data_IF_168642296428
#
_entry.id   IF_168642296428
#
_cell.length_a   1.000
_cell.length_b   1.000
_cell.length_c   1.000
_cell.angle_alpha   90.00
_cell.angle_beta   90.00
_cell.angle_gamma   90.00
#
_symmetry.space_group_name_H-M   'P 1'
#
loop_
_entity.id
_entity.type
_entity.pdbx_description
1 polymer ?
#
# COMPACT_ATOMS: atom_id res chain seq x y z
N UNK A 1 -30.60 -8.24 -6.89
CA UNK A 1 -30.23 -9.48 -5.79
C UNK A 1 -28.87 -9.34 -5.96
N UNK A 2 -27.95 -9.32 -5.20
CA UNK A 2 -26.43 -9.49 -5.36
C UNK A 2 -25.64 -10.69 -5.09
N UNK A 3 -24.55 -11.03 -6.17
CA UNK A 3 -24.10 -11.88 -5.85
C UNK A 3 -22.82 -11.07 -4.97
N UNK A 4 -21.67 -11.82 -3.96
CA UNK A 4 -21.08 -11.62 -2.97
C UNK A 4 -20.13 -12.28 -3.15
N UNK A 5 -19.00 -11.43 -3.64
CA UNK A 5 -17.20 -12.37 -3.38
C UNK A 5 -17.19 -11.77 -2.17
N UNK A 6 -16.98 -13.04 -1.76
CA UNK A 6 -16.21 -13.11 -0.67
C UNK A 6 -14.62 -13.69 0.01
N UNK A 7 -14.17 -13.26 0.70
CA UNK A 7 -12.77 -14.44 1.26
C UNK A 7 -12.89 -14.75 2.44
N UNK A 8 -13.27 -16.25 3.03
CA UNK A 8 -13.41 -16.21 4.20
C UNK A 8 -12.09 -16.46 5.00
N UNK A 9 -12.17 -15.88 6.55
CA UNK A 9 -11.19 -16.26 7.58
C UNK A 9 -11.36 -17.29 8.20
N UNK A 10 -10.40 -18.57 8.35
CA UNK A 10 -10.60 -19.69 8.66
C UNK A 10 -9.03 -19.89 9.29
N UNK A 11 -8.44 -20.45 10.52
CA UNK A 11 -7.79 -21.43 11.36
C UNK A 11 -6.82 -19.85 10.84
N UNK A 12 -7.24 -18.29 11.48
CA UNK A 12 -6.08 -17.86 11.53
C UNK A 12 -5.54 -17.26 9.92
N UNK A 13 -6.31 -17.81 9.04
CA UNK A 13 -5.77 -17.60 7.14
C UNK A 13 -6.99 -17.22 6.06
N UNK A 14 -6.70 -16.37 5.47
CA UNK A 14 -7.78 -15.97 4.25
C UNK A 14 -7.61 -17.36 3.39
N UNK A 15 -9.19 -17.41 2.85
CA UNK A 15 -9.39 -18.98 2.51
C UNK A 15 -9.46 -18.42 0.80
N UNK A 16 -9.78 -19.47 0.01
CA UNK A 16 -10.09 -19.58 -1.64
C UNK A 16 -11.31 -18.53 -1.50
N UNK A 17 -11.53 -17.79 -2.61
CA UNK A 17 -12.81 -17.10 -2.90
C UNK A 17 -14.09 -17.54 -2.68
N UNK A 18 -14.78 -17.03 -2.20
CA UNK A 18 -16.33 -17.96 -2.09
C UNK A 18 -17.62 -17.29 -2.76
N UNK A 19 -18.81 -17.55 -3.21
CA UNK A 19 -19.39 -16.71 -3.71
C UNK A 19 -20.97 -16.92 -3.10
N UNK A 20 -21.71 -16.14 -2.88
CA UNK A 20 -22.78 -16.17 -1.77
C UNK A 20 -23.57 -15.22 -2.55
N UNK A 21 -25.12 -15.53 -2.46
CA UNK A 21 -26.51 -14.77 -2.53
C UNK A 21 -26.81 -14.11 -1.93
N UNK A 22 -27.24 -12.65 -1.82
CA UNK A 22 -27.51 -11.74 -0.67
C UNK A 22 -28.73 -11.44 -0.85
N UNK A 23 -29.96 -10.84 -0.62
CA UNK A 23 -31.27 -9.94 -0.98
C UNK A 23 -30.81 -8.33 -0.53
N UNK A 24 -29.86 -8.85 0.87
CA UNK A 24 -29.65 -7.14 1.24
C UNK A 24 -28.35 -6.82 0.23
N UNK A 25 -28.32 -4.89 0.65
CA UNK A 25 -26.84 -4.68 0.34
C UNK A 25 -25.73 -4.24 1.30
N UNK A 26 -24.63 -4.89 1.09
CA UNK A 26 -23.82 -4.89 1.79
C UNK A 26 -22.12 -3.88 1.51
N UNK A 27 -21.34 -3.53 1.68
CA UNK A 27 -20.30 -2.55 1.54
C UNK A 27 -18.90 -3.83 1.00
N UNK A 28 -18.44 -3.42 -0.17
CA UNK A 28 -17.22 -3.99 -0.25
C UNK A 28 -16.15 -3.26 0.62
N UNK A 29 -15.20 -4.30 1.05
CA UNK A 29 -14.08 -4.17 2.40
C UNK A 29 -14.63 -4.26 3.58
N UNK A 30 -16.51 -4.55 3.60
CA UNK A 30 -17.14 -5.13 5.16
C UNK A 30 -16.59 -6.58 5.58
N UNK A 31 -16.43 -6.69 6.65
CA UNK A 31 -16.16 -8.38 7.39
C UNK A 31 -17.75 -8.67 7.42
N UNK A 32 -18.27 -9.91 7.60
CA UNK A 32 -19.77 -10.66 7.03
C UNK A 32 -19.74 -11.79 7.54
N UNK A 33 -20.55 -12.50 8.22
CA UNK A 33 -20.71 -13.52 8.71
C UNK A 33 -21.32 -14.70 7.27
N UNK A 34 -20.09 -15.63 6.89
CA UNK A 34 -20.86 -16.60 5.88
C UNK A 34 -20.92 -17.97 6.56
N UNK A 35 -21.62 -18.91 6.33
CA UNK A 35 -21.56 -20.51 6.57
C UNK A 35 -20.24 -20.94 6.17
N UNK A 36 -19.88 -21.16 6.85
CA UNK A 36 -18.38 -22.35 6.34
C UNK A 36 -18.48 -23.71 6.54
N UNK A 37 -18.91 -24.52 6.43
CA UNK A 37 -18.64 -25.95 5.84
C UNK A 37 -17.76 -26.65 5.12
N UNK A 38 -16.93 -27.61 6.40
CA UNK A 38 -16.03 -27.99 6.08
C UNK A 38 -16.30 -29.51 5.53
N UNK A 39 -17.83 -29.96 5.88
CA UNK A 39 -18.09 -31.36 5.98
C UNK A 39 -19.68 -31.70 5.78
N UNK A 40 -20.31 -32.58 4.71
CA UNK A 40 -21.38 -33.28 4.07
C UNK A 40 -22.37 -33.21 5.36
N UNK A 41 -22.17 -32.77 6.63
CA UNK A 41 -23.23 -32.96 7.85
C UNK A 41 -23.92 -31.35 8.37
N UNK A 42 -25.11 -30.98 7.84
CA UNK A 42 -25.60 -29.66 7.70
C UNK A 42 -26.28 -29.50 8.98
N UNK A 43 -26.22 -30.53 10.19
CA UNK A 43 -26.12 -29.93 11.50
C UNK A 43 -25.50 -29.03 12.38
N UNK A 44 -24.03 -29.00 11.58
CA UNK A 44 -23.41 -28.18 12.63
C UNK A 44 -22.35 -26.65 11.96
N UNK A 45 -23.55 -25.98 10.86
CA UNK A 45 -22.94 -24.90 10.00
C UNK A 45 -22.87 -23.94 10.87
N UNK A 46 -21.12 -23.60 11.50
CA UNK A 46 -20.46 -22.50 12.25
C UNK A 46 -20.62 -21.85 11.38
N UNK A 47 -20.54 -20.18 11.75
CA UNK A 47 -20.64 -19.31 10.87
C UNK A 47 -19.16 -18.45 10.84
N UNK A 48 -18.83 -18.38 10.04
CA UNK A 48 -17.19 -17.73 9.91
C UNK A 48 -17.12 -16.66 9.63
N UNK A 49 -16.17 -15.39 10.07
CA UNK A 49 -16.07 -14.01 9.12
C UNK A 49 -15.10 -13.94 8.06
N UNK A 50 -15.82 -13.39 6.97
CA UNK A 50 -14.99 -13.70 6.01
C UNK A 50 -14.89 -11.75 5.02
N UNK A 51 -14.24 -11.71 3.95
CA UNK A 51 -14.27 -10.49 4.03
C UNK A 51 -15.06 -10.08 2.55
N UNK A 52 -15.67 -8.88 2.58
CA UNK A 52 -16.28 -8.78 1.29
C UNK A 52 -15.24 -8.43 0.26
N UNK A 53 -15.00 -8.71 -1.31
CA UNK A 53 -14.06 -8.40 -2.46
C UNK A 53 -14.74 -7.63 -3.05
N UNK A 54 -15.63 -7.95 -3.85
CA UNK A 54 -16.69 -8.02 -4.74
C UNK A 54 -18.11 -8.32 -4.67
N UNK A 55 -19.10 -7.10 -4.86
CA UNK A 55 -20.71 -7.62 -5.34
C UNK A 55 -20.65 -7.05 -6.61
N UNK A 56 -21.89 -7.96 -7.50
CA UNK A 56 -22.26 -7.84 -8.33
C UNK A 56 -23.28 -8.39 -8.70
N UNK A 57 -24.43 -7.79 -9.66
CA UNK A 57 -25.70 -8.29 -9.70
C UNK A 57 -25.83 -9.53 -10.56
N UNK A 58 -26.63 -10.40 -9.93
CA UNK A 58 -27.18 -11.89 -10.05
C UNK A 58 -27.01 -11.79 -11.56
N UNK A 59 -27.86 -10.97 -12.37
CA UNK A 59 -28.82 -10.54 -13.51
C UNK A 59 -27.63 -10.54 -14.44
N UNK A 60 -26.44 -10.33 -14.32
CA UNK A 60 -25.36 -9.88 -15.16
C UNK A 60 -24.16 -11.35 -15.00
N UNK A 61 -24.43 -11.73 -13.86
CA UNK A 61 -23.28 -12.84 -13.79
C UNK A 61 -24.07 -14.75 -13.90
N UNK A 62 -25.43 -14.47 -14.34
CA UNK A 62 -26.31 -15.74 -14.10
C UNK A 62 -25.79 -16.81 -15.41
N UNK A 63 -25.54 -16.43 -16.12
CA UNK A 63 -25.00 -16.99 -17.90
C UNK A 63 -23.70 -17.93 -17.19
N UNK A 64 -22.50 -16.55 -17.05
CA UNK A 64 -21.22 -17.40 -16.23
C UNK A 64 -21.47 -18.44 -15.12
N UNK A 65 -22.23 -18.21 -14.25
CA UNK A 65 -22.23 -18.85 -13.20
C UNK A 65 -22.50 -20.77 -13.39
N UNK A 66 -23.40 -20.80 -13.90
CA UNK A 66 -24.19 -21.52 -14.32
C UNK A 66 -23.47 -22.50 -15.64
N UNK A 67 -22.70 -21.63 -16.55
CA UNK A 67 -22.01 -22.85 -17.46
C UNK A 67 -20.48 -23.00 -16.74
N UNK A 68 -20.21 -22.54 -15.31
CA UNK A 68 -18.86 -23.03 -14.23
C UNK A 68 -19.34 -23.60 -13.65
N UNK A 69 -20.25 -24.21 -13.33
CA UNK A 69 -20.96 -24.98 -12.30
C UNK A 69 -20.48 -24.55 -10.70
N UNK A 70 -20.51 -23.15 -10.83
CA UNK A 70 -20.09 -22.51 -8.97
C UNK A 70 -21.19 -22.77 -8.43
N UNK A 71 -20.63 -23.42 -7.09
CA UNK A 71 -21.61 -23.49 -6.12
C UNK A 71 -21.83 -22.48 -5.42
N UNK A 72 -22.78 -21.69 -4.55
CA UNK A 72 -23.09 -20.35 -4.30
C UNK A 72 -23.96 -21.02 -3.13
N UNK A 73 -23.75 -20.65 -2.41
CA UNK A 73 -23.79 -20.48 -0.91
C UNK A 73 -25.16 -19.11 -0.70
N UNK A 74 -26.36 -19.49 -0.01
CA UNK A 74 -27.43 -18.14 0.44
C UNK A 74 -26.69 -17.50 1.69
N UNK A 75 -26.81 -15.94 2.15
CA UNK A 75 -26.05 -15.53 3.25
C UNK A 75 -27.26 -15.26 3.75
N UNK A 76 -26.64 -16.05 5.04
CA UNK A 76 -28.30 -16.53 6.40
C UNK A 76 -27.89 -14.78 7.06
N UNK A 77 -26.85 -14.30 7.40
CA UNK A 77 -26.43 -13.43 8.75
C UNK A 77 -26.69 -12.06 7.83
N UNK A 78 -27.32 -10.84 8.64
CA UNK A 78 -27.24 -9.40 8.17
C UNK A 78 -25.91 -8.86 8.67
N UNK A 79 -25.28 -9.20 9.57
CA UNK A 79 -24.05 -9.00 10.81
C UNK A 79 -22.56 -8.01 9.37
N UNK A 80 -22.43 -6.71 9.45
CA UNK A 80 -21.29 -6.04 8.47
C UNK A 80 -21.23 -4.98 9.67
N UNK A 81 -19.66 -5.71 9.48
CA UNK A 81 -18.83 -4.51 9.91
C UNK A 81 -17.49 -4.27 8.90
N UNK A 82 -18.02 -3.15 8.64
CA UNK A 82 -16.42 -2.34 7.57
C UNK A 82 -15.20 -2.01 8.33
N UNK A 83 -14.33 -2.38 7.50
CA UNK A 83 -12.86 -2.85 7.97
C UNK A 83 -12.22 -2.15 6.98
N UNK A 84 -12.22 -2.62 5.46
CA UNK A 84 -11.55 -1.57 4.61
C UNK A 84 -12.12 -0.66 3.69
N UNK A 85 -11.55 0.18 3.16
CA UNK A 85 -12.26 1.19 2.00
C UNK A 85 -11.98 0.74 1.07
N UNK A 86 -13.03 0.73 -0.14
CA UNK A 86 -13.22 0.36 -1.72
C UNK A 86 -11.73 0.32 -2.03
N UNK A 87 -11.62 1.50 -2.14
CA UNK A 87 -9.98 1.93 -2.59
C UNK A 87 -8.77 0.93 -2.34
N UNK A 88 -9.18 0.70 -0.84
CA UNK A 88 -7.88 -0.28 -1.11
C UNK A 88 -8.07 -1.61 -1.45
N UNK A 89 -9.33 -2.56 -1.46
CA UNK A 89 -9.46 -3.89 -1.73
C UNK A 89 -9.35 -3.79 -3.40
N UNK A 90 -9.51 -2.61 -4.03
CA UNK A 90 -9.20 -2.24 -5.72
C UNK A 90 -7.95 -2.05 -6.19
N UNK A 91 -7.08 -1.76 -4.72
CA UNK A 91 -5.48 -2.13 -4.97
C UNK A 91 -5.12 -3.32 -4.59
N UNK A 92 -5.07 -4.04 -4.00
CA UNK A 92 -4.86 -5.01 -3.72
C UNK A 92 -5.24 -6.11 -4.90
N UNK A 93 -6.67 -6.25 -5.09
CA UNK A 93 -6.84 -6.92 -6.41
C UNK A 93 -5.55 -6.50 -7.78
N UNK A 94 -5.55 -5.53 -8.09
CA UNK A 94 -4.43 -5.02 -8.73
C UNK A 94 -2.93 -5.08 -9.16
N UNK A 95 -2.79 -5.25 -7.56
CA UNK A 95 -1.44 -6.19 -7.05
C UNK A 95 -1.34 -7.21 -7.07
N UNK A 96 -2.31 -8.14 -6.72
CA UNK A 96 -2.24 -9.28 -6.99
C UNK A 96 -2.62 -10.07 -8.48
N UNK A 97 -3.22 -9.00 -9.23
CA UNK A 97 -3.08 -9.20 -11.24
C UNK A 97 -1.66 -9.25 -11.48
N UNK A 98 -1.20 -8.01 -11.09
CA UNK A 98 0.81 -7.74 -11.31
C UNK A 98 1.72 -8.77 -11.29
N UNK A 99 1.18 -9.31 -10.09
CA UNK A 99 2.50 -10.45 -9.37
C UNK A 99 1.51 -11.67 -9.56
N UNK A 100 0.99 -11.76 -10.16
CA UNK A 100 0.22 -13.58 -11.00
C UNK A 100 -0.19 -14.10 -9.45
N UNK A 101 -0.58 -13.96 -8.37
CA UNK A 101 -0.97 -14.48 -7.20
C UNK A 101 -2.36 -13.92 -6.88
N UNK A 102 -3.13 -15.00 -6.21
CA UNK A 102 -4.45 -14.92 -5.55
C UNK A 102 -4.68 -14.00 -4.46
N UNK A 103 -6.03 -13.16 -4.79
CA UNK A 103 -5.94 -11.94 -3.62
C UNK A 103 -6.13 -12.42 -2.38
N UNK A 104 -6.37 -13.85 -2.15
CA UNK A 104 -6.30 -13.83 -0.38
C UNK A 104 -4.94 -14.06 0.09
N UNK A 105 -3.84 -14.18 -1.05
CA UNK A 105 -2.34 -14.66 -0.89
C UNK A 105 -1.89 -12.73 -0.45
N UNK A 106 -2.30 -11.89 -1.15
CA UNK A 106 -2.04 -10.45 -1.14
C UNK A 106 -2.32 -9.95 0.30
N UNK A 107 -3.41 -10.55 0.84
CA UNK A 107 -4.63 -10.37 1.88
C UNK A 107 -3.56 -11.17 3.24
N UNK A 108 -3.19 -12.09 2.71
CA UNK A 108 -2.28 -12.82 3.65
C UNK A 108 -1.02 -12.38 4.09
N UNK A 109 -0.56 -11.43 3.32
CA UNK A 109 0.69 -10.78 3.24
C UNK A 109 0.31 -9.62 3.93
N UNK A 110 -0.82 -9.00 3.81
CA UNK A 110 -0.71 -7.52 4.18
C UNK A 110 -0.83 -7.64 5.71
N UNK A 111 -2.26 -8.59 6.25
CA UNK A 111 -2.04 -8.59 7.54
C UNK A 111 -1.45 -9.67 8.39
N UNK A 112 -0.60 -8.69 9.60
CA UNK A 112 -0.24 -9.94 10.74
C UNK A 112 -0.76 -11.02 11.47
N UNK A 113 -0.59 -11.83 12.11
CA UNK A 113 -0.96 -13.20 12.50
C UNK A 113 -1.92 -12.41 13.42
N UNK A 114 -1.82 -11.41 14.25
CA UNK A 114 -2.34 -10.93 15.47
C UNK A 114 -3.93 -10.24 15.05
N UNK A 115 -4.00 -10.14 13.80
CA UNK A 115 -5.38 -9.42 12.85
C UNK A 115 -6.09 -10.31 12.43
N UNK A 116 -5.28 -11.56 11.74
CA UNK A 116 -5.79 -12.89 11.32
C UNK A 116 -6.78 -13.53 12.63
N UNK A 117 -6.00 -13.54 13.65
CA UNK A 117 -6.45 -14.32 15.00
C UNK A 117 -7.75 -13.14 15.16
N UNK A 118 -7.67 -11.99 15.89
CA UNK A 118 -8.75 -10.77 16.21
C UNK A 118 -9.75 -11.09 15.28
N UNK A 119 -9.54 -10.96 13.73
CA UNK A 119 -10.74 -11.22 12.61
C UNK A 119 -11.49 -12.98 12.77
N UNK A 120 -10.76 -13.51 13.09
CA UNK A 120 -11.19 -15.39 13.20
C UNK A 120 -11.83 -15.18 14.42
N UNK A 121 -11.86 -14.65 15.45
CA UNK A 121 -12.66 -14.37 16.73
C UNK A 121 -14.17 -13.90 16.38
N UNK A 122 -14.37 -12.84 15.38
CA UNK A 122 -15.60 -12.10 14.92
C UNK A 122 -17.20 -13.46 14.81
N UNK A 123 -18.29 -12.93 16.02
CA UNK A 123 -19.12 -13.80 15.63
C UNK A 123 -19.93 -13.04 15.73
N UNK A 124 -21.42 -13.24 15.17
CA UNK A 124 -22.88 -12.93 15.60
C UNK A 124 -23.02 -11.86 17.18
N UNK A 125 -22.75 -12.74 18.10
CA UNK A 125 -22.55 -12.25 19.65
C UNK A 125 -21.63 -11.10 19.93
N UNK A 126 -20.64 -10.93 19.04
CA UNK A 126 -19.54 -9.98 19.15
C UNK A 126 -20.32 -8.05 19.32
N UNK A 127 -20.19 -8.36 20.81
CA UNK A 127 -20.78 -6.72 20.88
C UNK A 127 -20.03 -5.48 19.76
N UNK A 128 -20.59 -4.92 18.62
CA UNK A 128 -20.38 -3.81 17.99
C UNK A 128 -19.91 -3.02 18.58
N UNK A 129 -19.63 -2.42 19.70
CA UNK A 129 -19.03 -1.36 20.36
C UNK A 129 -17.75 -2.24 20.41
N UNK A 130 -17.28 -3.09 21.15
CA UNK A 130 -16.28 -3.77 20.91
C UNK A 130 -15.33 -3.97 19.92
N UNK A 131 -16.10 -4.59 18.79
CA UNK A 131 -15.60 -4.46 17.38
C UNK A 131 -14.81 -2.98 16.87
N UNK A 132 -15.84 -2.06 17.02
CA UNK A 132 -15.66 -0.52 17.00
C UNK A 132 -13.76 -0.48 17.84
N UNK A 133 -13.84 -0.93 18.27
CA UNK A 133 -12.26 -0.77 19.78
C UNK A 133 -11.31 -1.30 19.16
N UNK A 134 -11.63 -2.80 18.24
CA UNK A 134 -10.91 -3.48 17.89
C UNK A 134 -10.28 -2.97 16.27
N UNK A 135 -10.99 -2.24 15.65
CA UNK A 135 -10.89 -0.80 14.63
C UNK A 135 -9.88 -0.24 14.83
N UNK A 136 -9.98 0.38 15.67
CA UNK A 136 -9.57 1.78 16.49
C UNK A 136 -7.95 1.37 16.85
N UNK A 137 -7.98 0.12 17.31
CA UNK A 137 -6.26 -0.77 17.90
C UNK A 137 -5.67 -1.27 16.58
N UNK A 138 -6.43 -1.70 15.58
CA UNK A 138 -5.51 -1.80 14.08
C UNK A 138 -5.66 -0.70 13.60
N UNK A 139 -7.04 -0.16 13.55
CA UNK A 139 -6.93 1.60 12.43
C UNK A 139 -5.53 2.40 13.12
N UNK A 140 -4.90 2.48 13.69
CA UNK A 140 -3.43 3.59 13.86
C UNK A 140 -2.73 3.07 13.49
N UNK A 141 -2.32 1.96 13.74
CA UNK A 141 -0.67 1.31 13.61
C UNK A 141 -0.67 0.97 12.42
N UNK A 142 -1.30 0.30 12.11
CA UNK A 142 -1.66 -0.79 10.50
C UNK A 142 -2.23 0.23 9.10
N UNK A 143 -3.17 0.65 9.15
CA UNK A 143 -3.67 2.09 7.99
C UNK A 143 -2.21 2.43 8.12
N UNK A 144 -2.07 3.70 9.65
CA UNK A 144 -1.24 4.52 9.13
C UNK A 144 0.40 3.82 8.74
N UNK A 145 0.95 2.83 8.88
CA UNK A 145 2.22 2.40 8.75
C UNK A 145 2.24 1.54 7.71
N UNK A 146 1.15 0.88 6.99
CA UNK A 146 1.51 -0.09 5.90
C UNK A 146 0.34 0.31 4.74
N UNK A 147 -0.83 1.12 5.20
CA UNK A 147 -1.68 1.84 3.79
C UNK A 147 -1.66 2.93 3.59
N UNK A 148 -0.97 3.83 4.64
CA UNK A 148 -0.63 5.29 4.15
C UNK A 148 -0.03 5.64 3.07
N UNK A 149 1.22 5.15 2.98
CA UNK A 149 2.05 5.02 1.87
C UNK A 149 1.72 4.95 0.55
N UNK A 150 0.48 3.92 0.40
CA UNK A 150 -0.31 3.86 -0.59
C UNK A 150 -1.66 4.76 -0.77
N UNK A 151 -2.22 5.10 0.07
CA UNK A 151 -3.14 6.13 0.08
C UNK A 151 -2.41 8.02 -0.59
N UNK A 152 -1.30 8.06 -0.28
CA UNK A 152 -0.82 9.24 -0.18
C UNK A 152 0.04 8.72 -1.89
N UNK A 153 -0.04 7.91 -2.29
CA UNK A 153 0.50 7.74 -4.11
C UNK A 153 -0.44 7.90 -5.04
N UNK A 154 -1.54 8.21 -4.57
CA UNK A 154 -2.70 8.13 -5.47
C UNK A 154 -3.41 9.60 -5.42
N UNK A 155 -3.14 10.10 -4.14
CA UNK A 155 -3.93 12.31 -4.02
C UNK A 155 -2.74 12.96 -5.08
N UNK A 156 -1.57 12.68 -5.29
CA UNK A 156 -0.68 12.97 -5.88
C UNK A 156 -0.78 12.57 -7.91
N UNK A 157 -1.67 11.54 -7.70
CA UNK A 157 -1.78 11.33 -9.22
C UNK A 157 -3.32 11.55 -9.69
N UNK A 158 -3.74 11.99 -8.72
CA UNK A 158 -5.33 12.94 -9.27
C UNK A 158 -5.52 14.49 -9.21
N UNK A 159 -4.51 15.27 -9.31
CA UNK A 159 -4.22 16.57 -9.28
C UNK A 159 -3.65 16.75 -10.71
N UNK A 160 -4.07 16.18 -11.60
CA UNK A 160 -3.68 16.90 -12.95
C UNK A 160 -5.07 16.98 -13.57
N UNK A 161 -5.80 17.88 -12.80
CA UNK A 161 -7.11 18.66 -13.82
C UNK A 161 -7.24 19.52 -13.23
N UNK A 162 -7.09 21.34 -13.55
CA UNK A 162 -7.95 22.14 -13.02
C UNK A 162 -6.82 23.45 -12.12
N UNK A 163 -5.84 23.90 -12.29
CA UNK A 163 -6.05 25.43 -11.55
C UNK A 163 -4.98 26.06 -10.60
N UNK A 164 -4.54 27.31 -11.39
CA UNK A 164 -3.25 27.54 -10.60
C UNK A 164 -4.00 28.12 -9.12
N UNK A 165 -3.14 27.88 -8.28
CA UNK A 165 -3.55 28.22 -6.88
C UNK A 165 -2.07 28.18 -6.16
N UNK A 166 -0.79 28.35 -6.06
CA UNK A 166 -0.73 29.85 -5.40
C UNK A 166 0.12 29.67 -4.54
N UNK A 167 0.86 30.70 -4.38
CA UNK A 167 2.53 30.57 -3.51
C UNK A 167 2.48 30.54 -1.78
N UNK A 168 1.09 30.67 -1.57
CA UNK A 168 0.90 30.69 -0.62
C UNK A 168 0.89 28.91 0.36
N UNK A 169 0.61 28.09 -0.48
CA UNK A 169 0.46 26.61 -0.01
C UNK A 169 1.85 26.03 -0.29
N UNK A 170 2.97 26.71 -0.97
CA UNK A 170 3.81 26.38 -0.88
C UNK A 170 4.49 27.09 0.75
N UNK A 171 4.43 28.15 1.17
CA UNK A 171 5.16 28.32 2.17
C UNK A 171 4.71 28.05 3.17
N UNK A 172 3.46 27.17 3.64
CA UNK A 172 2.69 26.52 5.00
C UNK A 172 2.79 25.35 4.67
N UNK A 173 3.45 24.50 3.45
CA UNK A 173 4.17 23.47 3.38
C UNK A 173 5.89 22.83 4.31
N UNK A 174 6.10 24.52 4.06
CA UNK A 174 8.02 24.41 4.72
C UNK A 174 7.91 24.51 6.72
N UNK A 175 6.46 24.59 6.98
CA UNK A 175 7.04 24.62 8.74
C UNK A 175 5.83 23.61 9.18
N UNK A 176 5.57 22.59 8.89
CA UNK A 176 4.93 21.58 9.43
C UNK A 176 5.25 20.28 8.80
N UNK A 177 6.46 20.14 9.47
CA UNK A 177 7.04 18.43 9.79
C UNK A 177 8.18 18.08 9.92
N UNK A 178 8.51 18.95 11.11
CA UNK A 178 10.43 18.48 11.82
C UNK A 178 9.96 16.93 12.65
N UNK A 179 10.34 15.88 11.80
CA UNK A 179 11.44 15.14 12.43
C UNK A 179 11.02 13.44 11.53
N UNK A 180 11.88 13.08 10.59
CA UNK A 180 12.80 11.89 10.63
C UNK A 180 13.73 11.85 9.69
N UNK A 181 14.55 12.09 10.68
CA UNK A 181 16.06 11.45 10.34
C UNK A 181 16.87 12.43 9.08
N UNK A 182 18.36 12.58 9.26
CA UNK A 182 19.47 12.39 8.24
C UNK A 182 19.20 11.92 6.99
N UNK A 183 19.02 10.69 6.86
CA UNK A 183 19.23 9.51 5.88
C UNK A 183 18.25 10.00 5.03
N UNK A 184 16.95 10.15 5.05
CA UNK A 184 16.03 10.37 3.96
C UNK A 184 16.79 11.40 3.03
N UNK A 185 17.28 12.67 3.71
CA UNK A 185 17.62 13.85 2.74
C UNK A 185 19.01 13.74 1.76
N UNK A 186 20.13 12.51 2.31
CA UNK A 186 20.99 12.32 1.84
C UNK A 186 20.07 11.11 0.39
N UNK A 187 19.53 10.35 1.00
CA UNK A 187 19.41 9.41 -0.11
C UNK A 187 18.14 10.08 -1.30
N UNK A 188 17.49 10.83 -1.03
CA UNK A 188 17.12 11.76 -1.96
C UNK A 188 18.27 12.50 -3.02
N UNK A 189 18.94 12.87 -2.37
CA UNK A 189 19.83 13.75 -3.06
C UNK A 189 20.63 12.64 -3.49
N UNK A 190 21.14 11.89 -3.16
CA UNK A 190 21.72 10.63 -4.20
C UNK A 190 20.83 10.26 -5.56
N UNK A 191 19.85 10.39 -5.14
CA UNK A 191 18.72 9.33 -6.52
C UNK A 191 18.73 10.58 -7.25
N UNK A 192 18.90 12.18 -6.82
CA UNK A 192 18.14 13.02 -7.98
C UNK A 192 19.34 13.05 -8.82
N UNK A 193 20.76 13.46 -7.68
CA UNK A 193 22.15 13.84 -8.31
C UNK A 193 22.52 12.24 -9.42
N UNK A 194 22.04 11.46 -8.93
CA UNK A 194 22.63 9.62 -10.04
C UNK A 194 21.60 10.01 -11.39
N UNK A 195 20.07 10.74 -11.41
CA UNK A 195 19.26 10.23 -12.22
C UNK A 195 19.94 11.83 -13.14
N UNK A 196 20.35 13.03 -12.66
CA UNK A 196 20.79 13.72 -13.65
C UNK A 196 21.89 13.42 -14.52
N UNK A 197 22.93 12.95 -13.85
CA UNK A 197 24.09 12.09 -14.39
C UNK A 197 24.10 11.03 -15.31
N UNK A 198 22.55 10.75 -15.28
CA UNK A 198 22.27 9.43 -15.85
C UNK A 198 22.98 8.06 -15.60
N UNK A 199 22.95 7.82 -14.39
CA UNK A 199 23.80 6.73 -13.99
C UNK A 199 22.93 5.64 -13.32
N UNK A 200 22.99 4.57 -14.11
CA UNK A 200 21.70 3.60 -13.65
C UNK A 200 22.87 2.08 -13.21
N UNK A 201 23.92 2.24 -12.77
CA UNK A 201 24.57 1.17 -12.15
C UNK A 201 23.96 0.35 -11.37
N UNK A 202 24.09 -0.77 -10.95
CA UNK A 202 23.42 -1.79 -9.97
C UNK A 202 24.74 -1.49 -8.54
N UNK A 203 26.05 -1.57 -9.06
CA UNK A 203 27.23 -2.04 -8.00
C UNK A 203 28.81 -1.12 -9.30
N UNK A 204 29.36 -0.64 -8.07
CA UNK A 204 30.44 0.42 -8.60
C UNK A 204 30.30 1.71 -8.77
N UNK A 205 31.28 1.97 -9.71
CA UNK A 205 31.35 3.85 -9.54
C UNK A 205 30.19 4.27 -10.38
N UNK A 206 29.14 5.15 -10.40
CA UNK A 206 28.34 5.14 -10.68
C UNK A 206 26.69 4.64 -10.16
N UNK A 207 27.02 3.82 -8.94
CA UNK A 207 25.98 3.34 -7.97
C UNK A 207 25.87 3.99 -6.68
N UNK A 208 24.11 3.95 -6.24
CA UNK A 208 23.82 4.50 -5.39
C UNK A 208 24.79 4.10 -3.98
N UNK A 209 25.13 3.36 -3.69
CA UNK A 209 26.23 2.98 -2.30
C UNK A 209 27.64 3.70 -2.78
N UNK A 210 27.73 4.00 -4.08
CA UNK A 210 29.05 4.67 -4.25
C UNK A 210 29.04 6.18 -3.83
N UNK A 211 27.72 6.64 -4.35
CA UNK A 211 27.50 8.03 -3.87
C UNK A 211 27.47 7.98 -2.47
N UNK A 212 26.77 7.02 -1.99
CA UNK A 212 26.41 7.53 -1.02
C UNK A 212 27.76 7.16 0.63
N UNK A 213 28.54 6.57 -0.22
CA UNK A 213 30.16 6.51 0.73
C UNK A 213 31.19 7.63 0.56
N UNK A 214 30.64 8.44 -0.62
CA UNK A 214 31.55 9.82 -0.70
C UNK A 214 30.73 10.92 0.65
N UNK A 215 29.47 10.47 0.26
CA UNK A 215 28.85 12.13 0.70
C UNK A 215 28.30 11.47 2.32
N UNK A 216 28.52 10.58 3.19
CA UNK A 216 28.29 10.00 4.09
C UNK A 216 29.26 10.81 5.14
N UNK A 217 30.24 11.65 4.95
CA UNK A 217 31.65 12.32 5.50
C UNK A 217 31.29 14.31 5.18
N UNK A 218 29.92 14.26 4.23
CA UNK A 218 29.66 15.23 4.09
C UNK A 218 28.77 16.11 4.32
N UNK A 219 28.39 17.33 4.46
CA UNK A 219 27.28 18.20 5.02
C UNK A 219 26.31 18.32 3.70
N UNK A 220 24.81 17.83 3.41
CA UNK A 220 23.69 17.96 2.95
C UNK A 220 24.08 19.17 2.16
N UNK A 221 24.11 20.40 2.31
CA UNK A 221 23.93 21.58 2.37
C UNK A 221 25.24 21.52 1.29
N UNK A 222 26.58 21.37 1.62
CA UNK A 222 27.47 21.28 0.98
C UNK A 222 27.28 20.67 -0.31
N UNK A 223 26.98 19.55 -0.39
CA UNK A 223 26.88 18.60 -1.65
C UNK A 223 25.66 18.92 -2.55
N UNK A 224 24.56 19.85 -2.03
CA UNK A 224 23.71 20.29 -2.56
C UNK A 224 24.22 22.01 -3.61
N UNK A 225 25.16 23.01 -2.96
CA UNK A 225 25.76 23.83 -3.58
C UNK A 225 26.65 23.48 -4.63
N UNK A 226 27.74 22.47 -4.08
CA UNK A 226 28.63 21.79 -5.22
C UNK A 226 27.62 21.35 -6.46
N UNK A 227 26.48 20.77 -6.62
CA UNK A 227 25.67 20.42 -7.26
C UNK A 227 24.76 21.26 -7.98
N UNK A 228 24.09 22.21 -7.30
CA UNK A 228 23.77 23.68 -8.18
C UNK A 228 25.22 24.46 -8.86
N UNK A 229 26.19 24.93 -8.33
CA UNK A 229 26.98 25.27 -8.74
C UNK A 229 27.72 24.59 -10.46
N UNK A 230 27.17 23.02 -10.42
CA UNK A 230 27.78 22.38 -11.53
C UNK A 230 26.42 22.51 -12.79
N UNK A 231 25.43 22.32 -12.23
CA UNK A 231 23.99 22.42 -12.90
C UNK A 231 23.97 23.42 -13.92
N UNK A 232 24.28 24.50 -13.61
CA UNK A 232 24.13 25.72 -13.68
C UNK A 232 25.45 26.04 -15.26
N UNK A 233 26.25 25.31 -14.86
CA UNK A 233 27.09 25.70 -15.89
C UNK A 233 27.00 24.79 -17.29
N UNK A 234 27.36 26.08 -18.43
CA UNK A 234 26.91 25.71 -19.69
C UNK A 234 27.82 24.21 -20.11
N UNK A 235 28.49 23.36 -19.15
CA UNK A 235 28.89 22.59 -19.66
C UNK A 235 28.39 21.21 -20.20
N UNK A 236 28.71 20.50 -21.23
CA UNK A 236 27.58 18.80 -20.92
C UNK A 236 27.77 17.89 -20.22
N UNK A 237 27.09 16.88 -19.81
CA UNK A 237 26.81 16.71 -18.93
C UNK A 237 27.84 15.15 -17.95
N UNK A 238 28.89 15.34 -19.24
CA UNK A 238 29.39 14.70 -18.59
C UNK A 238 30.58 15.04 -17.75
N UNK A 239 30.63 16.46 -18.68
CA UNK A 239 31.93 17.38 -18.07
C UNK A 239 31.43 17.89 -16.51
N UNK A 240 30.16 18.28 -16.63
CA UNK A 240 29.34 18.45 -15.23
C UNK A 240 29.93 17.79 -14.19
N UNK A 241 29.90 16.39 -14.50
CA UNK A 241 29.72 15.00 -14.32
C UNK A 241 31.61 15.13 -13.23
N UNK A 242 32.32 15.18 -14.21
CA UNK A 242 33.94 15.32 -13.72
C UNK A 242 34.32 16.14 -13.04
N UNK A 243 33.53 17.63 -12.98
CA UNK A 243 33.17 19.00 -12.10
C UNK A 243 32.94 18.44 -10.80
N UNK A 244 31.91 18.13 -10.61
CA UNK A 244 31.47 17.75 -9.16
C UNK A 244 31.51 16.48 -8.80
N UNK A 245 32.60 15.81 -9.24
CA UNK A 245 33.38 14.78 -8.72
C UNK A 245 34.77 15.44 -8.59
N UNK A 246 35.03 16.31 -9.05
CA UNK A 246 36.58 16.67 -8.58
C UNK A 246 36.48 17.77 -7.49
N UNK A 247 35.39 18.39 -7.31
CA UNK A 247 34.88 19.72 -6.33
C UNK A 247 34.76 18.48 -4.62
N UNK A 248 33.93 17.35 -4.96
CA UNK A 248 33.67 16.34 -3.66
C UNK A 248 35.33 15.66 -3.45
N UNK A 249 35.85 15.55 -4.49
CA UNK A 249 37.48 15.18 -3.86
C UNK A 249 38.32 16.21 -3.40
N UNK A 250 38.21 17.20 -3.63
CA UNK A 250 38.91 18.36 -3.21
C UNK A 250 38.71 18.36 -1.74
N UNK A 251 36.97 18.33 -1.72
CA UNK A 251 36.36 18.19 -0.20
C UNK A 251 36.84 17.27 0.88
N UNK A 252 37.18 16.30 0.34
CA UNK A 252 37.47 15.04 0.67
C UNK A 252 38.91 14.85 1.55
N UNK A 253 39.87 15.67 0.31
CA UNK A 253 41.41 15.81 0.52
C UNK A 253 41.48 16.57 1.80
N UNK A 254 40.73 18.09 1.86
CA UNK A 254 40.82 18.85 2.81
C UNK A 254 40.54 18.88 4.07
N UNK A 255 39.68 17.10 4.50
CA UNK A 255 38.57 17.19 5.36
C UNK A 255 39.77 15.92 6.34
N UNK A 256 40.92 15.28 5.44
CA UNK A 256 41.45 14.19 6.12
C UNK A 256 43.10 14.88 6.63
N UNK A 257 43.34 16.19 6.42
CA UNK A 257 43.91 16.77 7.37
C UNK A 257 43.42 17.14 9.14
#
# INVERSE_FOLDING_TARGET
>A
MNIITVIPIYRNNFQKPAIFFSQRDFSVGSIVLVPYSKTDNPKNIKEKPALIIEIDDLKSQKQFLRKNDIPINKMINDFEFKFLLLEIIEDIKTKSSKIKKPVEFSLGKLFTQNIKKELNKISETSDKSNIEKYIKKIDTDFISQKLRPFLKKKIIKNENKKGIQSIENLLISQNNNKKSSLHSEKHYLVSEIREYFGETAKKGKGSFSFYLGFFKRIPVSTIYQYWSEVKESRKSIKAQQKIFWWKIGQLLKKNIK
#
